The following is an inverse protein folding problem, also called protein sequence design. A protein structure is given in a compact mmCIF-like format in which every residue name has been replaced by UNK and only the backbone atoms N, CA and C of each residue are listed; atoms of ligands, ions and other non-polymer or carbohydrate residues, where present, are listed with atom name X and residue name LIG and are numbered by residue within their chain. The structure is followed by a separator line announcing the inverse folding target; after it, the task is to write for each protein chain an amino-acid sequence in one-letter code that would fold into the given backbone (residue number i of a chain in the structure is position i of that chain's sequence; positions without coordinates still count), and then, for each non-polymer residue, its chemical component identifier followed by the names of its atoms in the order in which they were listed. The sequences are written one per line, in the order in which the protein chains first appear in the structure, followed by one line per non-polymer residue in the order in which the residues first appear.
data_IF_708802370334
#
_entry.id   IF_708802370334
#
_cell.length_a   1.000
_cell.length_b   1.000
_cell.length_c   1.000
_cell.angle_alpha   90.00
_cell.angle_beta   90.00
_cell.angle_gamma   90.00
#
_symmetry.space_group_name_H-M   'P 1'
#
loop_
_entity.id
_entity.type
_entity.pdbx_description
1 polymer ?
#
# COMPACT_ATOMS: atom_id res chain seq x y z
N UNK A 1 4.52 -6.29 -18.18
CA UNK A 1 5.29 -4.94 -17.77
C UNK A 1 5.11 -4.75 -16.05
N UNK A 2 6.44 -4.93 -15.34
CA UNK A 2 6.20 -5.20 -13.89
C UNK A 2 5.40 -4.31 -13.12
N UNK A 3 4.75 -4.59 -12.59
CA UNK A 3 4.06 -3.82 -11.01
C UNK A 3 5.26 -2.84 -10.27
N UNK A 4 5.64 -1.64 -10.28
CA UNK A 4 6.44 -1.02 -9.35
C UNK A 4 6.46 -1.61 -8.17
N UNK A 5 7.88 -1.52 -7.61
CA UNK A 5 7.63 -1.85 -5.65
C UNK A 5 7.65 -0.37 -4.92
N UNK A 6 6.62 -0.32 -4.01
CA UNK A 6 6.79 0.79 -2.95
C UNK A 6 7.95 0.28 -1.69
N UNK A 7 8.46 1.20 -1.55
CA UNK A 7 9.41 0.84 -0.13
C UNK A 7 8.80 1.16 0.94
N UNK A 8 8.45 0.04 1.60
CA UNK A 8 8.32 -0.05 2.87
C UNK A 8 8.81 0.62 4.01
N UNK A 9 8.63 1.74 4.64
CA UNK A 9 9.30 2.21 5.87
C UNK A 9 8.59 1.54 7.63
N UNK A 10 9.15 0.98 7.86
CA UNK A 10 8.80 0.41 8.94
C UNK A 10 9.09 1.67 10.14
N UNK A 11 8.43 2.06 11.13
CA UNK A 11 8.40 2.81 12.27
C UNK A 11 8.79 2.09 13.38
N UNK A 12 9.21 2.51 14.22
CA UNK A 12 9.23 2.65 15.76
C UNK A 12 8.75 3.14 16.96
N UNK A 13 8.10 3.07 17.77
CA UNK A 13 7.53 4.18 18.71
C UNK A 13 8.97 5.06 19.38
N UNK A 14 8.41 6.31 19.34
CA UNK A 14 9.39 7.53 19.90
C UNK A 14 10.46 7.71 19.16
N UNK A 15 11.24 6.91 18.02
CA UNK A 15 12.39 6.82 17.09
C UNK A 15 11.74 7.77 15.73
N UNK A 16 12.49 8.96 15.37
CA UNK A 16 12.26 9.27 14.32
C UNK A 16 13.01 8.58 12.68
N UNK A 17 12.30 8.48 12.13
CA UNK A 17 12.90 7.69 10.70
C UNK A 17 12.30 8.81 9.58
N UNK A 18 13.43 8.56 8.45
CA UNK A 18 13.04 9.48 7.14
C UNK A 18 12.54 8.05 6.35
N UNK A 19 11.06 8.47 5.78
CA UNK A 19 10.03 8.10 5.31
C UNK A 19 10.27 8.20 3.56
N UNK A 20 10.39 6.72 3.16
CA UNK A 20 10.54 6.74 1.20
C UNK A 20 10.19 7.54 0.76
N UNK A 21 10.55 7.97 -0.67
CA UNK A 21 9.70 8.43 -1.86
C UNK A 21 8.58 8.05 -2.01
N UNK A 22 7.77 8.87 -2.53
CA UNK A 22 6.65 9.02 -2.83
C UNK A 22 6.58 7.82 -4.37
N UNK A 23 5.83 7.32 -4.50
CA UNK A 23 6.23 6.41 -5.76
C UNK A 23 4.48 6.78 -6.87
N UNK A 24 4.75 6.84 -7.89
CA UNK A 24 3.65 7.98 -8.54
C UNK A 24 3.30 6.19 -9.39
N UNK A 25 2.01 5.83 -9.34
CA UNK A 25 1.57 4.79 -10.07
C UNK A 25 1.37 4.48 -11.43
N UNK A 26 1.58 3.87 -12.11
CA UNK A 26 1.19 3.80 -14.00
C UNK A 26 0.46 2.62 -14.38
N UNK A 27 -0.11 2.53 -15.36
CA UNK A 27 -1.46 1.43 -15.88
C UNK A 27 -1.40 0.25 -15.05
N UNK A 28 0.14 -0.40 -14.65
CA UNK A 28 0.45 -1.65 -14.10
C UNK A 28 -0.22 -1.56 -12.66
N UNK A 29 0.07 -0.41 -12.27
CA UNK A 29 -0.11 -0.18 -10.45
C UNK A 29 1.18 -0.34 -9.88
N UNK A 30 1.13 -0.33 -8.18
CA UNK A 30 2.23 -0.88 -7.73
C UNK A 30 1.79 -1.76 -6.66
N UNK A 31 3.32 -2.46 -6.18
CA UNK A 31 3.01 -3.75 -5.21
C UNK A 31 4.04 -3.05 -3.85
N UNK A 32 3.30 -3.19 -2.32
CA UNK A 32 4.44 -3.40 -1.38
C UNK A 32 4.55 -5.11 -1.14
N UNK A 33 5.92 -4.84 -0.82
CA UNK A 33 6.36 -6.19 0.07
C UNK A 33 6.49 -6.16 1.14
N UNK A 34 5.52 -7.29 1.92
CA UNK A 34 5.01 -7.51 3.25
C UNK A 34 5.70 -8.88 3.80
N UNK A 35 6.63 -9.40 2.74
CA UNK A 35 6.98 -10.71 3.37
C UNK A 35 7.94 -10.45 4.64
N UNK A 36 7.30 -11.29 5.32
CA UNK A 36 8.56 -11.49 6.89
C UNK A 36 7.54 -10.43 8.13
N UNK A 37 6.72 -10.14 7.45
CA UNK A 37 5.70 -8.66 8.66
C UNK A 37 4.49 -9.46 8.81
N UNK A 38 3.80 -9.94 10.17
CA UNK A 38 3.57 -10.74 10.58
C UNK A 38 1.94 -9.97 11.30
N UNK A 39 0.98 -9.54 10.56
CA UNK A 39 -0.04 -9.02 11.87
C UNK A 39 0.03 -7.26 12.51
N UNK A 40 0.49 -6.32 11.49
CA UNK A 40 0.74 -4.84 11.33
C UNK A 40 0.21 -3.80 10.35
N UNK A 41 -0.31 -2.91 11.17
CA UNK A 41 -0.66 -1.65 10.44
C UNK A 41 0.04 -1.46 9.71
N UNK A 42 -0.41 -0.82 8.31
CA UNK A 42 0.04 -0.16 7.06
C UNK A 42 -0.54 1.32 6.98
N UNK A 43 0.05 2.54 7.40
CA UNK A 43 -0.63 3.80 6.86
C UNK A 43 -0.02 4.18 5.14
N UNK A 44 -0.71 4.25 4.44
CA UNK A 44 -0.81 4.27 2.85
C UNK A 44 -1.09 6.06 2.79
N UNK A 45 -0.12 7.00 2.24
CA UNK A 45 -0.13 8.20 1.88
C UNK A 45 -0.58 8.26 0.84
N UNK A 46 -2.03 8.62 0.10
CA UNK A 46 -2.47 8.43 -1.08
C UNK A 46 -2.72 9.88 -1.77
N UNK A 47 -1.99 10.45 -2.96
CA UNK A 47 -2.34 11.91 -4.06
C UNK A 47 -2.09 12.08 -5.07
N UNK A 48 -2.60 12.94 -5.88
CA UNK A 48 -2.59 13.15 -6.98
C UNK A 48 -3.62 12.79 -8.01
N UNK A 49 -4.38 11.71 -7.86
CA UNK A 49 -5.19 10.48 -8.23
C UNK A 49 -5.80 9.70 -7.53
N UNK A 50 -7.04 9.05 -7.75
CA UNK A 50 -7.90 8.05 -7.19
C UNK A 50 -6.66 6.64 -7.13
N UNK A 51 -7.10 5.52 -6.21
CA UNK A 51 -6.43 5.08 -6.33
C UNK A 51 -7.13 3.82 -5.39
N UNK A 52 -6.77 2.22 -5.61
CA UNK A 52 -7.52 1.52 -5.11
C UNK A 52 -6.52 0.29 -4.17
N UNK A 53 -7.30 -0.40 -2.67
CA UNK A 53 -5.92 -1.17 -2.97
C UNK A 53 -6.67 -2.20 -2.65
N UNK A 54 -5.91 -3.49 -3.70
CA UNK A 54 -6.46 -5.04 -3.96
C UNK A 54 -6.78 -5.60 -2.64
N UNK A 55 -7.58 -5.96 -2.53
CA UNK A 55 -8.25 -7.34 -1.87
C UNK A 55 -7.30 -8.25 -2.05
N UNK A 56 -6.49 -9.01 -0.59
CA UNK A 56 -5.78 -10.25 -0.53
C UNK A 56 -6.29 -11.41 -1.05
N UNK A 57 -5.72 -12.55 -1.27
CA UNK A 57 -6.48 -14.10 -1.54
C UNK A 57 -6.58 -14.53 -0.23
N UNK A 58 -6.00 -14.07 1.15
CA UNK A 58 -6.49 -14.82 2.41
C UNK A 58 -7.61 -14.68 3.22
N UNK A 59 -8.08 -15.29 4.60
CA UNK A 59 -9.39 -15.53 4.54
C UNK A 59 -9.92 -14.03 5.62
N UNK A 60 -9.10 -13.54 5.57
CA UNK A 60 -9.81 -12.10 6.01
C UNK A 60 -10.25 -11.14 4.33
N UNK A 61 -9.53 -11.73 3.39
CA UNK A 61 -10.24 -11.00 2.07
C UNK A 61 -11.81 -10.58 1.88
N UNK A 62 -12.23 -9.29 1.90
CA UNK A 62 -13.57 -9.22 1.74
C UNK A 62 -13.65 -8.13 0.39
N UNK A 63 -13.10 -7.23 0.05
CA UNK A 63 -13.54 -6.14 -0.93
C UNK A 63 -12.26 -5.20 -1.12
N UNK A 64 -12.10 -5.15 -2.01
CA UNK A 64 -11.27 -3.78 -2.63
C UNK A 64 -11.71 -2.19 -2.06
N UNK A 65 -10.78 -1.74 -1.52
CA UNK A 65 -10.44 -0.02 -0.64
C UNK A 65 -10.34 0.44 -1.69
N UNK A 66 -11.15 1.42 -2.45
CA UNK A 66 -11.38 2.50 -2.58
C UNK A 66 -10.85 3.61 -2.22
N UNK A 67 -10.15 4.64 -2.58
CA UNK A 67 -9.26 5.51 -2.38
C UNK A 67 -9.36 6.94 -3.07
N UNK A 68 -10.61 7.83 -2.77
CA UNK A 68 -11.26 8.59 -3.71
C UNK A 68 -10.30 9.42 -4.25
N UNK A 69 -10.03 10.49 -5.10
CA UNK A 69 -9.22 11.71 -5.08
C UNK A 69 -9.79 12.85 -4.56
N UNK A 70 -9.36 13.61 -3.93
CA UNK A 70 -9.81 15.56 -4.17
C UNK A 70 -8.69 15.78 -4.03
N UNK A 71 -8.41 16.98 -5.21
CA UNK A 71 -7.44 17.89 -5.98
C UNK A 71 -6.84 18.59 -4.51
N UNK A 72 -5.82 18.56 -4.95
CA UNK A 72 -5.06 19.13 -3.66
C UNK A 72 -4.84 18.79 -2.46
N UNK A 73 -5.28 17.62 -2.01
CA UNK A 73 -5.42 16.99 -0.61
C UNK A 73 -4.60 15.88 -1.14
N UNK A 74 -3.65 15.43 -0.01
CA UNK A 74 -3.48 14.02 0.28
C UNK A 74 -4.18 13.20 1.15
N UNK A 75 -4.37 11.70 0.94
CA UNK A 75 -5.54 10.74 1.74
C UNK A 75 -4.29 10.41 2.41
N UNK A 76 -4.69 9.74 3.93
CA UNK A 76 -3.89 9.08 4.77
C UNK A 76 -5.05 7.66 5.32
N UNK A 77 -4.90 6.33 5.00
CA UNK A 77 -5.69 5.28 5.11
C UNK A 77 -4.50 4.16 5.89
N UNK A 78 -5.17 4.05 7.05
CA UNK A 78 -4.79 2.93 7.80
C UNK A 78 -5.25 1.19 7.51
N UNK A 79 -4.60 0.62 7.21
CA UNK A 79 -5.00 -0.83 6.87
C UNK A 79 -4.48 -1.82 7.71
N UNK A 80 -5.66 -2.95 8.00
CA UNK A 80 -4.67 -4.16 8.29
C UNK A 80 -3.89 -4.98 7.15
N UNK A 81 -2.69 -5.25 7.19
CA UNK A 81 -2.22 -5.97 5.84
C UNK A 81 -2.41 -7.19 5.29
N UNK A 82 -3.02 -7.73 6.97
CA UNK A 82 -3.58 -9.15 6.47
C UNK A 82 -4.70 -9.70 5.55
N UNK A 83 -5.84 -8.30 5.42
CA UNK A 83 -6.98 -8.28 4.58
C UNK A 83 -6.69 -8.06 2.79
N UNK A 84 -5.32 -7.27 2.72
CA UNK A 84 -4.89 -6.94 1.38
C UNK A 84 -3.35 -7.98 1.35
N UNK A 85 -3.16 -8.81 1.85
CA UNK A 85 -1.74 -9.87 1.93
C UNK A 85 -2.10 -10.46 0.24
N UNK A 86 -1.55 -10.73 -0.26
CA UNK A 86 -1.52 -11.89 -1.19
C UNK A 86 -0.67 -13.24 -0.45
N UNK A 87 -1.31 -14.25 -0.60
CA UNK A 87 -0.53 -15.61 0.26
C UNK A 87 -0.40 -16.68 -1.20
N UNK A 88 -0.76 -16.06 -2.26
CA UNK A 88 -0.35 -17.33 -3.98
C UNK A 88 -0.12 -16.48 -4.95
N UNK A 89 0.37 -17.00 -6.15
CA UNK A 89 0.66 -16.62 -7.22
C UNK A 89 1.75 -15.18 -7.53
N UNK A 90 1.88 -14.74 -8.37
CA UNK A 90 3.13 -13.81 -8.72
C UNK A 90 3.32 -12.31 -7.71
N UNK A 91 1.98 -12.49 -7.42
CA UNK A 91 2.06 -10.86 -5.73
C UNK A 91 2.16 -12.09 -4.31
N UNK A 92 2.07 -12.87 -4.15
CA UNK A 92 2.48 -13.64 -2.85
C UNK A 92 3.54 -12.65 -1.81
N UNK A 93 3.04 -12.51 -0.42
CA UNK A 93 3.55 -11.54 0.44
C UNK A 93 3.56 -10.01 -0.25
N UNK A 94 2.91 -9.34 -1.26
CA UNK A 94 2.66 -8.45 -1.76
C UNK A 94 1.46 -8.18 -1.41
N UNK A 95 1.23 -6.48 -0.92
CA UNK A 95 -0.40 -5.84 -1.04
C UNK A 95 0.02 -5.31 -2.17
N UNK A 96 -1.32 -5.10 -3.60
CA UNK A 96 -1.30 -4.46 -4.47
C UNK A 96 -2.25 -3.22 -4.64
N UNK A 97 -1.36 -1.91 -5.26
CA UNK A 97 -2.09 -0.73 -5.27
C UNK A 97 -2.24 -0.26 -6.97
N UNK A 98 -3.51 -0.30 -7.28
CA UNK A 98 -3.98 0.40 -8.73
C UNK A 98 -4.50 1.38 -8.37
N UNK A 99 -4.38 2.05 -9.91
CA UNK A 99 -4.55 3.49 -10.12
C UNK A 99 -3.38 4.31 -10.69
N UNK A 100 -4.05 5.48 -11.81
CA UNK A 100 -3.07 5.67 -13.05
C UNK A 100 -2.80 7.45 -12.45
N UNK A 101 -1.55 7.56 -12.33
CA UNK A 101 -1.09 9.43 -11.78
C UNK A 101 -1.65 9.63 -9.98
N UNK A 102 -1.89 8.37 -9.36
CA UNK A 102 -1.84 8.40 -7.82
C UNK A 102 -0.03 8.15 -7.61
N UNK A 103 -0.06 9.25 -6.34
CA UNK A 103 1.37 9.05 -5.54
C UNK A 103 1.00 8.35 -4.34
N UNK A 104 1.97 7.25 -3.88
CA UNK A 104 1.87 6.70 -2.78
C UNK A 104 2.58 6.54 -2.15
N UNK A 105 2.85 6.72 -0.77
CA UNK A 105 4.17 6.49 0.16
C UNK A 105 3.57 5.13 1.22
N UNK A 106 4.12 4.51 1.85
CA UNK A 106 3.72 3.36 2.86
C UNK A 106 4.39 3.21 4.30
N UNK A 107 3.84 3.37 5.03
CA UNK A 107 4.74 2.99 6.27
C UNK A 107 4.14 1.83 7.35
N UNK A 108 5.25 1.46 7.62
CA UNK A 108 4.31 0.51 8.56
C UNK A 108 4.18 0.63 9.82
N UNK A 109 3.33 0.57 10.59
CA UNK A 109 3.10 1.67 12.09
C UNK A 109 3.54 0.18 12.99
N UNK A 110 4.12 0.37 13.98
CA UNK A 110 5.08 -0.49 15.19
C UNK A 110 3.27 -1.28 15.92
#
# INVERSE_FOLDING_TARGET
MAKTEVVNTKLKFNEPKEVGAAVTLTAEGAVVDYTGSSDELILLLIGGAAATIKAGDGIQATSDLAVPFVTGKQKAVVVESGKYLFHTGENKGKIVIEGTGATVQVIQLP
#
